data_IF_529578416384
#
_entry.id   IF_529578416384
#
_cell.length_a   1.000
_cell.length_b   1.000
_cell.length_c   1.000
_cell.angle_alpha   90.00
_cell.angle_beta   90.00
_cell.angle_gamma   90.00
#
_symmetry.space_group_name_H-M   'P 1'
#
loop_
_entity.id
_entity.type
_entity.pdbx_description
1 polymer ?
#
# COMPACT_ATOMS: atom_id res chain seq x y z
N UNK A 1 35.90 9.72 14.97
CA UNK A 1 35.19 8.69 15.68
C UNK A 1 33.82 9.78 15.89
N UNK A 2 32.61 9.22 14.95
CA UNK A 2 31.33 10.13 15.37
C UNK A 2 30.56 9.44 16.59
N UNK A 3 30.29 10.96 17.00
CA UNK A 3 29.72 10.73 18.20
C UNK A 3 27.76 10.66 18.15
N UNK A 4 27.67 9.80 18.70
CA UNK A 4 25.70 10.12 18.79
C UNK A 4 25.64 10.88 19.63
N UNK A 5 24.41 12.09 18.57
CA UNK A 5 24.44 12.83 19.51
C UNK A 5 22.66 12.98 20.20
N UNK A 6 22.25 11.78 19.68
CA UNK A 6 21.03 11.50 20.60
C UNK A 6 19.61 11.92 19.53
N UNK A 7 18.55 11.10 20.19
CA UNK A 7 17.16 11.57 19.22
C UNK A 7 16.62 12.43 18.85
N UNK A 8 17.11 14.11 19.67
CA UNK A 8 16.66 15.54 18.99
C UNK A 8 17.66 15.56 17.68
N UNK A 9 18.71 15.38 17.67
CA UNK A 9 19.53 15.69 16.64
C UNK A 9 19.46 15.14 15.22
N UNK A 10 18.75 13.57 15.71
CA UNK A 10 18.37 12.49 14.54
C UNK A 10 16.93 13.36 14.30
N UNK A 11 15.78 13.77 15.10
CA UNK A 11 14.75 14.27 14.36
C UNK A 11 15.38 15.25 13.54
N UNK A 12 15.97 16.44 13.56
CA UNK A 12 16.52 17.73 13.39
C UNK A 12 17.11 17.12 12.08
N UNK A 13 17.73 16.07 11.88
CA UNK A 13 18.26 15.55 10.38
C UNK A 13 17.19 15.19 9.79
N UNK A 14 16.19 14.31 10.75
CA UNK A 14 15.17 13.83 9.45
C UNK A 14 13.82 14.87 8.95
N UNK A 15 13.97 16.01 9.57
CA UNK A 15 13.23 17.12 9.17
C UNK A 15 13.52 17.99 7.93
N UNK A 16 15.14 17.72 7.77
CA UNK A 16 15.62 18.29 6.76
C UNK A 16 15.78 17.49 5.56
N UNK A 17 15.93 16.12 5.50
CA UNK A 17 16.04 15.09 4.61
C UNK A 17 14.39 15.27 4.47
N UNK A 18 13.78 15.14 4.90
CA UNK A 18 12.17 14.58 4.25
C UNK A 18 11.08 15.49 4.88
N UNK A 19 10.07 15.75 3.85
CA UNK A 19 9.20 16.58 4.05
C UNK A 19 8.37 15.60 4.65
N UNK A 20 8.30 15.56 6.17
CA UNK A 20 7.13 14.63 6.54
C UNK A 20 5.91 15.62 7.27
N UNK A 21 5.44 16.17 7.16
CA UNK A 21 4.35 17.31 6.86
C UNK A 21 3.48 16.59 5.37
N UNK A 22 4.25 16.98 4.49
CA UNK A 22 3.78 16.43 3.09
C UNK A 22 3.40 15.30 2.94
N UNK A 23 4.46 14.33 3.34
CA UNK A 23 4.17 12.97 3.45
C UNK A 23 2.52 12.17 4.58
N UNK A 24 2.57 12.60 6.21
CA UNK A 24 1.43 12.69 6.52
C UNK A 24 0.08 13.08 5.94
N UNK A 25 0.24 14.31 4.97
CA UNK A 25 -1.23 14.75 4.49
C UNK A 25 -1.39 13.73 3.69
N UNK A 26 -0.61 13.03 2.80
CA UNK A 26 -0.54 11.96 1.59
C UNK A 26 -1.17 11.13 2.53
N UNK A 27 -0.73 10.64 3.74
CA UNK A 27 -1.41 9.28 3.92
C UNK A 27 -3.03 9.30 4.68
N UNK A 28 -2.86 11.06 4.91
CA UNK A 28 -4.66 11.22 5.41
C UNK A 28 -5.24 11.14 4.20
N UNK A 29 -4.76 11.94 3.44
CA UNK A 29 -6.03 11.39 2.01
C UNK A 29 -5.86 10.44 1.63
N UNK A 30 -5.03 9.69 1.23
CA UNK A 30 -4.95 8.14 1.02
C UNK A 30 -6.13 7.20 1.90
N UNK A 31 -6.50 7.46 3.41
CA UNK A 31 -6.92 6.80 4.07
C UNK A 31 -8.52 7.37 3.82
N UNK A 32 -8.46 8.62 3.54
CA UNK A 32 -9.72 9.00 3.52
C UNK A 32 -10.25 8.71 2.02
N UNK A 33 -9.89 8.63 1.27
CA UNK A 33 -10.28 8.12 0.36
C UNK A 33 -10.88 6.82 -0.36
N UNK A 34 -9.69 6.06 0.34
CA UNK A 34 -9.82 4.44 0.31
C UNK A 34 -10.48 3.79 1.44
N UNK A 35 -10.71 3.89 2.32
CA UNK A 35 -11.38 3.56 3.62
C UNK A 35 -12.69 3.23 3.49
N UNK A 36 -13.48 4.36 2.83
CA UNK A 36 -14.80 4.10 2.72
C UNK A 36 -14.84 3.33 1.77
N UNK A 37 -14.33 3.03 0.79
CA UNK A 37 -14.30 1.84 -0.38
C UNK A 37 -14.20 0.60 -0.27
N UNK A 38 -13.25 0.70 1.02
CA UNK A 38 -12.82 -0.86 1.52
C UNK A 38 -13.98 -1.51 2.60
N UNK A 39 -14.74 -0.34 3.23
CA UNK A 39 -15.87 -0.42 3.75
C UNK A 39 -17.44 -1.18 3.32
N UNK A 40 -17.22 0.10 2.18
CA UNK A 40 -18.17 -0.47 1.25
C UNK A 40 -18.17 -1.92 0.02
N UNK A 41 -16.96 -2.60 -0.08
CA UNK A 41 -17.11 -3.87 -0.59
C UNK A 41 -16.95 -4.40 0.58
N UNK A 42 -16.70 -4.26 1.69
CA UNK A 42 -17.02 -5.18 2.78
C UNK A 42 -18.37 -5.30 3.21
N UNK A 43 -19.04 -4.53 2.92
CA UNK A 43 -20.46 -4.74 3.38
C UNK A 43 -21.60 -5.27 2.46
N UNK A 44 -21.08 -5.31 0.88
CA UNK A 44 -21.48 -5.66 -0.10
C UNK A 44 -21.19 -7.41 -0.05
N UNK A 45 -19.69 -7.50 0.27
CA UNK A 45 -19.31 -9.39 0.07
C UNK A 45 -19.74 -10.27 1.27
N UNK A 46 -20.22 -9.15 2.71
CA UNK A 46 -21.32 -9.51 3.69
C UNK A 46 -22.87 -9.58 3.41
N UNK A 47 -23.43 -8.98 2.61
CA UNK A 47 -24.24 -9.15 1.88
C UNK A 47 -24.52 -10.35 0.54
N UNK A 48 -23.05 -10.64 0.08
CA UNK A 48 -23.11 -11.92 -0.75
C UNK A 48 -23.50 -11.47 -2.21
N UNK A 49 -23.37 -9.94 -2.49
CA UNK A 49 -23.36 -9.22 -3.70
C UNK A 49 -22.15 -9.10 -4.45
N UNK A 50 -21.45 -8.99 -4.02
CA UNK A 50 -19.51 -9.82 -4.15
C UNK A 50 -19.10 -8.30 -5.30
N UNK A 51 -17.97 -8.81 -5.93
CA UNK A 51 -17.69 -7.86 -6.87
C UNK A 51 -16.98 -8.46 -8.27
N UNK A 52 -17.29 -8.06 -9.57
CA UNK A 52 -17.32 -8.65 -10.68
C UNK A 52 -15.75 -8.78 -11.15
N UNK A 53 -14.93 -10.07 -11.49
CA UNK A 53 -13.61 -10.20 -11.74
C UNK A 53 -13.40 -9.02 -12.25
N UNK A 54 -13.72 -8.20 -13.79
CA UNK A 54 -13.15 -7.23 -14.32
C UNK A 54 -13.28 -5.44 -13.06
N UNK A 55 -14.05 -5.47 -12.26
CA UNK A 55 -14.20 -4.20 -11.30
C UNK A 55 -13.20 -4.74 -10.27
N UNK A 56 -12.76 -5.43 -10.12
CA UNK A 56 -11.88 -5.69 -9.05
C UNK A 56 -10.87 -5.49 -9.89
N UNK A 57 -10.18 -5.86 -10.87
CA UNK A 57 -9.03 -5.31 -11.38
C UNK A 57 -8.91 -4.46 -11.58
N UNK A 58 -10.14 -3.24 -12.09
CA UNK A 58 -9.76 -1.88 -12.28
C UNK A 58 -9.68 -0.86 -11.15
N UNK A 59 -10.00 -1.76 -9.94
CA UNK A 59 -9.97 -1.15 -8.61
C UNK A 59 -8.67 -1.27 -8.23
N UNK A 60 -8.48 -2.64 -8.22
CA UNK A 60 -6.91 -2.90 -8.01
C UNK A 60 -5.25 -2.40 -8.65
N UNK A 61 -6.09 -1.76 -9.48
CA UNK A 61 -4.94 -0.55 -10.40
C UNK A 61 -4.96 0.38 -9.98
N UNK A 62 -6.10 0.79 -9.91
CA UNK A 62 -6.26 2.39 -8.92
C UNK A 62 -5.35 2.04 -7.62
N UNK A 63 -5.66 0.95 -6.72
CA UNK A 63 -5.31 1.24 -5.40
C UNK A 63 -3.65 1.08 -5.42
N UNK A 64 -3.07 0.14 -6.19
CA UNK A 64 -1.75 -0.23 -6.61
C UNK A 64 -0.89 1.54 -7.00
N UNK A 65 -1.49 2.12 -7.87
CA UNK A 65 -1.15 3.01 -8.81
C UNK A 65 -1.24 4.44 -7.81
N UNK A 66 -2.02 4.76 -6.72
CA UNK A 66 -1.61 5.48 -5.83
C UNK A 66 -0.89 4.97 -4.76
N UNK A 67 -0.95 3.94 -4.37
CA UNK A 67 0.05 3.75 -2.92
C UNK A 67 1.47 3.43 -3.39
N UNK A 68 1.71 2.85 -4.68
CA UNK A 68 3.02 2.92 -5.53
C UNK A 68 3.36 4.73 -5.06
N UNK A 69 3.08 5.36 -5.03
CA UNK A 69 3.54 6.79 -4.96
C UNK A 69 4.01 7.20 -3.57
N UNK A 70 3.81 6.34 -2.34
CA UNK A 70 4.38 6.33 -0.87
C UNK A 70 5.98 5.82 -1.21
N UNK A 71 6.00 4.58 -1.91
CA UNK A 71 7.34 4.20 -1.91
C UNK A 71 8.64 5.28 -2.73
N UNK A 72 8.11 5.92 -3.32
CA UNK A 72 9.15 7.08 -3.95
C UNK A 72 9.74 8.48 -2.74
N UNK A 73 8.57 8.71 -1.73
CA UNK A 73 8.18 10.07 -1.00
C UNK A 73 8.54 9.69 0.57
N UNK A 74 7.80 8.23 1.33
CA UNK A 74 7.95 7.85 2.15
C UNK A 74 9.14 7.34 2.54
N UNK A 75 9.99 7.68 3.67
CA UNK A 75 11.26 7.40 4.07
C UNK A 75 11.10 5.78 5.13
N UNK A 76 9.95 5.72 5.53
CA UNK A 76 9.90 4.06 6.42
C UNK A 76 10.81 4.01 7.65
N UNK A 77 10.73 5.39 8.15
CA UNK A 77 11.79 5.19 9.51
C UNK A 77 10.87 5.03 10.53
N UNK A 78 11.67 4.51 11.51
CA UNK A 78 11.53 4.05 12.74
C UNK A 78 10.57 4.87 13.46
N UNK A 79 9.59 4.49 14.26
CA UNK A 79 8.36 5.20 14.82
C UNK A 79 8.54 6.38 16.08
N UNK A 80 10.20 6.19 16.53
CA UNK A 80 10.83 7.33 17.27
C UNK A 80 11.34 8.65 16.86
N UNK A 81 11.08 8.30 15.06
CA UNK A 81 12.09 9.51 14.04
C UNK A 81 10.40 10.22 13.67
N UNK A 82 9.23 9.38 13.71
CA UNK A 82 8.00 10.22 13.29
C UNK A 82 6.95 11.45 14.16
N UNK A 83 6.57 12.20 13.27
CA UNK A 83 5.22 12.71 14.11
C UNK A 83 4.26 11.81 15.35
N UNK A 84 4.16 12.47 15.86
CA UNK A 84 2.85 11.14 17.08
C UNK A 84 1.90 10.91 16.15
N UNK A 85 1.08 11.75 15.41
CA UNK A 85 0.25 12.00 14.59
C UNK A 85 0.18 11.28 13.32
N UNK A 86 1.30 10.50 13.00
CA UNK A 86 1.73 9.80 11.98
C UNK A 86 0.91 8.90 11.44
N UNK A 87 0.70 8.74 10.61
CA UNK A 87 -0.82 8.05 9.73
C UNK A 87 -0.44 7.11 9.00
N UNK A 88 1.03 6.72 8.91
CA UNK A 88 1.72 6.03 7.36
C UNK A 88 1.58 3.94 7.90
N UNK A 89 1.28 4.17 9.08
CA UNK A 89 0.46 2.50 9.29
C UNK A 89 -1.06 2.35 9.06
N UNK A 90 -1.48 3.19 9.72
CA UNK A 90 -3.14 2.79 9.22
C UNK A 90 -3.14 2.87 7.34
N UNK A 91 -2.63 3.49 7.22
CA UNK A 91 -2.44 3.52 5.07
C UNK A 91 -2.02 2.54 5.08
N UNK A 92 -0.52 1.72 5.64
CA UNK A 92 -0.16 0.55 4.91
C UNK A 92 -1.64 -0.59 5.60
N UNK A 93 -1.99 -0.87 6.17
CA UNK A 93 -2.97 -1.71 6.93
C UNK A 93 -4.07 -1.59 5.50
N UNK A 94 -4.67 -0.08 5.84
CA UNK A 94 -6.07 -0.22 4.84
C UNK A 94 -5.31 -0.51 3.43
N UNK A 95 -4.18 -0.41 2.48
CA UNK A 95 -3.65 -1.15 1.48
C UNK A 95 -3.69 -2.45 1.37
N UNK A 96 -3.60 -2.98 2.66
CA UNK A 96 -3.12 -4.54 2.25
C UNK A 96 -4.14 -5.34 2.45
N UNK A 97 -5.19 -5.06 3.15
CA UNK A 97 -6.37 -5.11 3.62
C UNK A 97 -7.38 -5.18 2.33
N UNK A 98 -7.51 -3.79 1.58
CA UNK A 98 -8.14 -3.70 0.89
C UNK A 98 -7.49 -4.31 -0.51
N UNK A 99 -6.11 -4.12 -0.75
CA UNK A 99 -5.50 -5.36 -1.81
C UNK A 99 -6.02 -7.01 -1.42
N UNK A 100 -5.63 -7.18 -0.32
CA UNK A 100 -6.09 -8.65 -0.27
C UNK A 100 -7.67 -9.64 -0.69
N UNK A 101 -8.65 -8.05 -0.46
CA UNK A 101 -9.96 -8.38 -1.32
C UNK A 101 -10.28 -8.16 -2.15
N UNK A 102 -9.47 -7.40 -2.91
CA UNK A 102 -9.52 -7.51 -4.78
C UNK A 102 -8.59 -8.16 -5.48
N UNK A 103 -7.52 -8.66 -5.16
CA UNK A 103 -6.30 -9.46 -5.84
C UNK A 103 -7.04 -11.09 -6.49
N UNK A 104 -7.25 -11.71 -5.99
CA UNK A 104 -8.39 -12.59 -6.14
C UNK A 104 -8.75 -12.36 -7.42
N UNK A 105 -10.04 -12.00 -7.45
CA UNK A 105 -10.77 -11.56 -8.38
C UNK A 105 -9.88 -11.16 -9.99
N UNK A 106 -8.83 -10.14 -9.43
CA UNK A 106 -8.11 -9.35 -10.29
C UNK A 106 -7.83 -10.05 -11.23
N UNK A 107 -6.71 -11.23 -10.24
CA UNK A 107 -5.89 -12.10 -11.10
C UNK A 107 -6.95 -13.14 -11.99
N UNK A 108 -7.76 -13.83 -11.47
CA UNK A 108 -9.13 -14.11 -12.62
C UNK A 108 -9.27 -13.41 -13.60
N UNK A 109 -9.87 -12.11 -13.66
CA UNK A 109 -9.56 -11.56 -14.99
C UNK A 109 -8.65 -11.24 -15.68
N UNK A 110 -7.61 -10.93 -15.00
CA UNK A 110 -6.24 -11.07 -15.92
C UNK A 110 -6.08 -12.31 -16.64
N UNK A 111 -5.90 -13.17 -15.93
CA UNK A 111 -5.33 -15.04 -16.45
C UNK A 111 -6.74 -15.44 -17.55
N UNK A 112 -7.77 -15.35 -17.45
CA UNK A 112 -8.80 -15.12 -18.24
C UNK A 112 -8.70 -14.24 -19.55
N UNK A 113 -7.45 -13.13 -19.91
CA UNK A 113 -7.40 -12.38 -20.90
C UNK A 113 -6.29 -12.61 -21.37
N UNK A 114 -5.23 -13.02 -20.66
CA UNK A 114 -3.56 -13.21 -20.64
C UNK A 114 -3.20 -14.07 -21.41
N UNK A 115 -2.48 -13.70 -22.86
CA UNK A 115 -2.00 -14.99 -23.91
C UNK A 115 -0.66 -14.85 -23.41
N UNK A 116 -0.27 -15.64 -23.30
CA UNK A 116 1.77 -16.19 -22.90
C UNK A 116 2.13 -15.87 -24.33
N UNK A 117 3.70 -15.13 -24.21
CA UNK A 117 3.85 -14.72 -25.57
C UNK A 117 4.09 -16.35 -26.15
N UNK A 118 4.54 -16.83 -27.99
CA UNK A 118 5.08 -18.11 -28.27
C UNK A 118 6.19 -18.75 -27.53
N UNK A 119 6.93 -18.09 -26.92
CA UNK A 119 8.07 -18.36 -26.85
C UNK A 119 8.63 -18.48 -25.12
N UNK A 120 7.51 -17.96 -24.38
CA UNK A 120 7.37 -17.66 -22.92
C UNK A 120 8.07 -19.04 -22.31
N UNK A 121 8.66 -19.21 -21.41
CA UNK A 121 9.34 -20.10 -20.49
C UNK A 121 8.79 -19.98 -19.25
N UNK A 122 7.98 -21.00 -18.60
CA UNK A 122 7.17 -20.93 -17.65
C UNK A 122 8.14 -20.40 -16.28
N UNK A 123 7.73 -19.10 -16.15
CA UNK A 123 8.05 -18.30 -14.81
C UNK A 123 7.87 -18.99 -13.75
N UNK A 124 9.29 -19.90 -13.66
CA UNK A 124 8.52 -20.15 -11.80
C UNK A 124 7.70 -19.25 -10.94
N UNK A 125 7.26 -19.90 -10.28
CA UNK A 125 6.31 -19.22 -8.83
C UNK A 125 6.66 -18.26 -8.47
N UNK A 126 5.89 -17.18 -8.17
CA UNK A 126 6.65 -15.65 -7.85
C UNK A 126 6.93 -15.96 -6.43
N UNK A 127 7.74 -15.23 -6.21
CA UNK A 127 8.89 -15.59 -4.91
C UNK A 127 7.50 -14.72 -3.99
N UNK A 128 7.50 -15.31 -2.70
CA UNK A 128 6.85 -15.21 -1.84
C UNK A 128 6.44 -13.65 -1.59
N UNK A 129 5.12 -13.98 -1.57
CA UNK A 129 3.89 -12.74 -0.69
C UNK A 129 5.06 -11.67 -0.05
N UNK A 130 4.54 -10.44 -0.62
CA UNK A 130 5.23 -8.92 -0.39
C UNK A 130 4.60 -9.04 1.20
N UNK A 131 5.46 -9.39 2.39
CA UNK A 131 5.75 -9.21 3.63
C UNK A 131 5.91 -8.18 4.06
N UNK A 132 4.72 -6.72 4.28
CA UNK A 132 5.04 -5.80 5.32
C UNK A 132 5.73 -5.70 6.10
N UNK A 133 6.83 -5.33 6.26
CA UNK A 133 7.52 -4.76 7.95
C UNK A 133 7.16 -3.81 8.36
N UNK A 134 6.01 -3.97 9.00
CA UNK A 134 5.26 -3.59 10.02
C UNK A 134 4.72 -4.53 10.74
N UNK A 135 5.56 -4.76 11.68
CA UNK A 135 5.29 -5.54 13.12
C UNK A 135 5.19 -3.98 14.01
#
# INVERSE_FOLDING_TARGET
MGKHLGPAADRELVARCWDLPAIARWHERFVADYLPRLESLQQRLAAGEGLTDQAAFVEKIHLVHEYRKALYVDPWLPAELLPADWRGRDSARLFFDYYRLLDPPATRFFEALFEAPPDAQPVGAPAARFRPAVA
#
